data_IF_537880283839
#
_entry.id   IF_537880283839
#
_cell.length_a   1.000
_cell.length_b   1.000
_cell.length_c   1.000
_cell.angle_alpha   90.00
_cell.angle_beta   90.00
_cell.angle_gamma   90.00
#
_symmetry.space_group_name_H-M   'P 1'
#
loop_
_entity.id
_entity.type
_entity.pdbx_description
1 polymer ?
#
# COMPACT_ATOMS: atom_id res chain seq x y z
N UNK A 1 5.65 -14.05 -20.36
CA UNK A 1 6.38 -15.78 -20.34
C UNK A 1 7.08 -15.57 -19.30
N UNK A 2 6.63 -16.78 -18.39
CA UNK A 2 8.13 -17.37 -17.23
C UNK A 2 8.91 -17.49 -18.02
N UNK A 3 10.51 -16.92 -16.93
CA UNK A 3 12.16 -17.38 -17.28
C UNK A 3 12.59 -18.61 -17.58
N UNK A 4 11.52 -19.34 -16.77
CA UNK A 4 11.92 -20.88 -17.21
C UNK A 4 11.50 -21.48 -18.26
N UNK A 5 10.34 -20.95 -18.69
CA UNK A 5 10.05 -21.50 -19.89
C UNK A 5 10.40 -20.85 -21.51
N UNK A 6 10.78 -19.79 -21.02
CA UNK A 6 11.85 -19.27 -21.93
C UNK A 6 13.17 -19.95 -22.07
N UNK A 7 14.43 -19.93 -21.19
CA UNK A 7 15.07 -20.62 -21.59
C UNK A 7 15.13 -22.25 -21.68
N UNK A 8 13.77 -22.83 -21.20
CA UNK A 8 13.73 -24.62 -21.84
C UNK A 8 12.90 -24.46 -23.20
N UNK A 9 12.46 -23.03 -24.20
CA UNK A 9 11.82 -23.10 -25.75
C UNK A 9 13.28 -22.56 -25.94
N UNK A 10 13.89 -21.37 -25.61
CA UNK A 10 15.05 -20.78 -26.51
C UNK A 10 16.43 -20.95 -26.15
N UNK A 11 16.66 -21.34 -25.24
CA UNK A 11 18.24 -21.48 -24.19
C UNK A 11 18.35 -22.66 -23.21
N UNK A 12 17.99 -23.87 -24.00
CA UNK A 12 17.36 -25.34 -23.19
C UNK A 12 18.99 -25.25 -22.83
N UNK A 13 20.18 -24.91 -23.35
CA UNK A 13 22.10 -25.68 -23.21
C UNK A 13 22.14 -24.86 -22.04
N UNK A 14 21.10 -23.33 -21.45
CA UNK A 14 21.98 -22.43 -20.55
C UNK A 14 21.22 -22.86 -19.08
N UNK A 15 19.85 -24.08 -19.26
CA UNK A 15 19.57 -23.97 -17.89
C UNK A 15 19.90 -25.92 -17.46
N UNK A 16 20.54 -25.59 -15.73
CA UNK A 16 20.93 -26.24 -15.51
C UNK A 16 20.04 -26.52 -14.31
N UNK A 17 19.24 -27.43 -13.97
CA UNK A 17 18.52 -28.03 -12.79
C UNK A 17 19.95 -28.14 -11.19
N UNK A 18 19.02 -27.67 -10.59
CA UNK A 18 20.28 -28.06 -9.13
C UNK A 18 19.64 -28.77 -8.32
N UNK A 19 18.20 -28.83 -7.55
CA UNK A 19 17.37 -29.77 -6.88
C UNK A 19 15.64 -29.14 -6.92
N UNK A 20 14.82 -29.98 -7.10
CA UNK A 20 13.76 -30.08 -7.01
C UNK A 20 13.15 -29.12 -8.28
N UNK A 21 12.36 -28.16 -7.78
CA UNK A 21 12.06 -27.01 -9.00
C UNK A 21 12.88 -25.67 -9.13
N UNK A 22 14.55 -26.02 -8.69
CA UNK A 22 15.30 -24.99 -8.64
C UNK A 22 16.18 -24.79 -10.03
N UNK A 23 16.47 -23.88 -10.54
CA UNK A 23 17.11 -24.04 -11.34
C UNK A 23 18.50 -22.97 -11.28
N UNK A 24 19.12 -23.09 -12.30
CA UNK A 24 20.30 -21.90 -12.50
C UNK A 24 20.89 -21.12 -14.21
N UNK A 25 21.38 -20.57 -14.65
CA UNK A 25 22.16 -20.97 -15.78
C UNK A 25 23.56 -21.00 -15.75
N UNK A 26 24.48 -22.03 -17.30
CA UNK A 26 25.76 -22.11 -16.94
C UNK A 26 26.43 -21.00 -17.40
N UNK A 27 25.97 -19.42 -17.47
CA UNK A 27 26.53 -18.53 -17.51
C UNK A 27 26.51 -17.52 -16.35
N UNK A 28 25.45 -17.71 -15.72
CA UNK A 28 25.41 -17.23 -14.38
C UNK A 28 25.00 -18.23 -12.68
N UNK A 29 25.71 -18.68 -12.58
CA UNK A 29 25.48 -19.91 -11.39
C UNK A 29 25.10 -19.28 -10.10
N UNK A 30 24.90 -17.56 -9.96
CA UNK A 30 24.36 -17.34 -8.68
C UNK A 30 23.52 -16.50 -9.24
N UNK A 31 22.65 -17.35 -10.82
CA UNK A 31 21.37 -16.83 -10.83
C UNK A 31 20.58 -17.83 -10.49
N UNK A 32 19.44 -17.66 -10.38
CA UNK A 32 18.73 -19.22 -9.25
C UNK A 32 17.23 -18.84 -9.48
N UNK A 33 16.75 -19.56 -10.28
CA UNK A 33 15.29 -19.42 -10.67
C UNK A 33 14.08 -20.59 -10.01
N UNK A 34 13.42 -20.51 -9.35
CA UNK A 34 12.14 -21.19 -8.80
C UNK A 34 10.52 -19.89 -8.38
N UNK A 35 9.64 -21.14 -8.23
CA UNK A 35 8.30 -21.04 -8.11
C UNK A 35 7.83 -19.23 -8.81
N UNK A 36 8.68 -19.58 -10.49
CA UNK A 36 8.08 -18.59 -10.94
C UNK A 36 8.49 -17.03 -11.44
N UNK A 37 9.53 -17.29 -10.51
CA UNK A 37 10.33 -15.88 -10.04
C UNK A 37 11.91 -16.42 -10.09
N UNK A 38 13.23 -14.99 -10.73
CA UNK A 38 14.36 -15.62 -11.05
C UNK A 38 15.24 -14.24 -9.79
N UNK A 39 16.41 -14.80 -9.35
CA UNK A 39 17.23 -13.74 -8.47
C UNK A 39 18.85 -14.20 -8.83
N UNK A 40 19.36 -13.10 -9.06
CA UNK A 40 20.66 -12.70 -9.54
C UNK A 40 21.18 -12.34 -8.31
N UNK A 41 21.49 -13.18 -7.19
CA UNK A 41 22.03 -13.34 -6.39
C UNK A 41 23.10 -12.08 -5.87
N UNK A 42 24.33 -12.25 -6.87
CA UNK A 42 25.70 -11.27 -6.74
C UNK A 42 25.16 -9.99 -7.41
N UNK A 43 24.53 -10.01 -7.67
CA UNK A 43 24.34 -8.70 -8.47
C UNK A 43 22.93 -7.61 -8.17
N UNK A 44 22.11 -8.50 -6.97
CA UNK A 44 21.11 -7.75 -6.53
C UNK A 44 19.70 -7.51 -7.06
N UNK A 45 19.41 -8.25 -8.62
CA UNK A 45 18.61 -8.13 -9.58
C UNK A 45 17.90 -9.46 -9.70
N UNK A 46 16.27 -9.33 -10.08
CA UNK A 46 15.52 -10.25 -10.22
C UNK A 46 14.11 -9.75 -10.90
N UNK A 47 13.44 -10.86 -11.30
CA UNK A 47 12.24 -10.53 -11.83
C UNK A 47 11.16 -12.15 -11.75
N UNK A 48 9.75 -11.71 -12.50
CA UNK A 48 8.92 -12.68 -12.95
C UNK A 48 8.96 -12.94 -14.03
N UNK A 49 9.67 -12.38 -14.98
CA UNK A 49 9.13 -13.17 -16.73
C UNK A 49 10.54 -13.08 -17.22
N UNK A 50 10.69 -13.59 -18.59
CA UNK A 50 11.80 -13.68 -19.51
C UNK A 50 11.68 -12.13 -19.94
N UNK A 51 10.67 -11.21 -20.21
CA UNK A 51 11.20 -9.36 -20.53
C UNK A 51 12.08 -9.28 -19.54
N UNK A 52 12.31 -9.02 -17.92
CA UNK A 52 12.63 -8.31 -17.30
C UNK A 52 14.07 -9.53 -16.98
N UNK A 53 14.05 -10.64 -17.74
CA UNK A 53 15.74 -11.31 -17.77
C UNK A 53 16.48 -11.02 -18.92
N UNK A 54 15.59 -10.54 -19.86
CA UNK A 54 16.25 -9.86 -21.54
C UNK A 54 16.74 -8.44 -20.98
N UNK A 55 15.71 -7.49 -20.38
CA UNK A 55 16.39 -6.31 -19.84
C UNK A 55 17.39 -6.42 -19.13
N UNK A 56 17.07 -7.19 -17.99
CA UNK A 56 18.62 -6.69 -16.57
C UNK A 56 19.63 -7.58 -16.57
N UNK A 57 19.86 -8.98 -17.68
CA UNK A 57 21.04 -9.71 -17.49
C UNK A 57 21.46 -9.50 -19.38
N UNK A 58 20.56 -9.64 -19.95
CA UNK A 58 21.10 -9.41 -21.55
C UNK A 58 20.92 -7.52 -21.83
N UNK A 59 20.97 -6.75 -21.10
CA UNK A 59 20.88 -5.56 -21.28
C UNK A 59 19.62 -5.44 -22.55
N UNK A 60 19.38 -5.67 -22.88
CA UNK A 60 17.99 -5.23 -24.06
C UNK A 60 16.75 -4.36 -23.87
N UNK A 61 16.16 -3.68 -24.66
CA UNK A 61 16.05 -2.56 -24.56
C UNK A 61 14.11 -3.69 -24.43
N UNK A 62 13.47 -2.99 -24.24
CA UNK A 62 11.66 -3.52 -23.80
C UNK A 62 11.65 -3.95 -25.00
N UNK A 63 11.62 -3.23 -26.44
CA UNK A 63 11.06 -3.74 -27.48
C UNK A 63 11.97 -4.59 -28.34
N UNK A 64 13.17 -4.37 -28.13
CA UNK A 64 13.95 -5.88 -28.31
C UNK A 64 13.63 -7.29 -27.50
N UNK A 65 13.08 -6.80 -26.28
CA UNK A 65 13.03 -7.84 -25.44
C UNK A 65 11.71 -8.91 -26.08
N UNK A 66 10.91 -7.81 -26.06
CA UNK A 66 9.41 -8.14 -26.39
C UNK A 66 9.84 -8.94 -28.23
N UNK A 67 10.17 -7.98 -29.08
CA UNK A 67 10.29 -8.61 -30.18
C UNK A 67 11.12 -10.02 -30.13
N UNK A 68 11.87 -10.27 -29.75
CA UNK A 68 12.89 -11.90 -29.49
C UNK A 68 11.67 -13.19 -28.94
N UNK A 69 10.74 -12.53 -28.05
CA UNK A 69 9.78 -13.39 -27.40
C UNK A 69 8.50 -13.82 -28.38
N UNK A 70 8.05 -12.38 -29.28
CA UNK A 70 6.94 -12.48 -29.95
C UNK A 70 7.28 -13.11 -31.54
N UNK A 71 8.93 -13.45 -32.21
CA UNK A 71 9.02 -13.97 -33.82
C UNK A 71 8.31 -15.42 -33.32
N UNK A 72 8.01 -15.86 -32.57
CA UNK A 72 7.63 -16.96 -32.42
C UNK A 72 6.24 -16.97 -32.77
N UNK A 73 6.12 -17.23 -34.31
CA UNK A 73 4.28 -17.07 -34.99
C UNK A 73 3.21 -17.87 -33.35
N UNK A 74 3.44 -18.56 -33.11
CA UNK A 74 2.97 -19.45 -32.46
C UNK A 74 1.95 -19.15 -31.34
N UNK A 75 3.11 -18.04 -30.48
CA UNK A 75 2.85 -16.83 -29.39
C UNK A 75 2.26 -15.55 -29.55
N UNK A 76 1.65 -15.35 -30.81
CA UNK A 76 1.46 -14.41 -31.57
C UNK A 76 -0.03 -14.19 -31.75
N UNK A 77 -0.54 -16.30 -31.98
CA UNK A 77 -2.11 -16.96 -31.68
C UNK A 77 -3.05 -16.89 -30.61
N UNK A 78 -2.01 -16.83 -29.35
CA UNK A 78 -2.88 -16.16 -28.46
C UNK A 78 -2.76 -14.86 -28.44
N UNK A 79 -4.33 -14.43 -28.98
CA UNK A 79 -5.10 -13.42 -28.95
C UNK A 79 -4.82 -12.58 -27.37
N UNK A 80 -4.29 -11.50 -27.28
CA UNK A 80 -4.40 -10.63 -26.32
C UNK A 80 -5.81 -10.39 -25.81
N UNK A 81 -5.90 -11.43 -24.83
CA UNK A 81 -7.23 -11.27 -23.99
C UNK A 81 -7.26 -9.99 -23.37
N UNK A 82 -7.95 -9.31 -23.83
CA UNK A 82 -8.08 -7.75 -23.07
C UNK A 82 -8.09 -8.57 -21.99
N UNK A 83 -7.09 -8.17 -20.56
CA UNK A 83 -7.65 -8.69 -19.16
C UNK A 83 -9.11 -8.71 -19.62
N UNK A 84 -9.57 -9.66 -19.00
CA UNK A 84 -10.90 -9.68 -18.54
C UNK A 84 -11.34 -8.56 -17.42
N UNK A 85 -12.31 -7.82 -18.21
CA UNK A 85 -12.32 -6.78 -16.77
C UNK A 85 -12.94 -7.48 -15.40
N UNK A 86 -11.89 -6.84 -14.47
CA UNK A 86 -11.82 -7.83 -13.25
C UNK A 86 -13.38 -7.82 -12.96
N UNK A 87 -13.40 -9.29 -12.55
CA UNK A 87 -15.17 -9.55 -12.26
C UNK A 87 -14.90 -9.08 -10.80
N UNK A 88 -15.87 -8.38 -10.63
CA UNK A 88 -15.98 -7.47 -9.45
C UNK A 88 -15.67 -8.96 -8.15
N UNK A 89 -14.50 -8.66 -7.54
CA UNK A 89 -14.28 -9.58 -6.27
C UNK A 89 -15.13 -9.20 -4.85
N UNK A 90 -16.32 -9.78 -4.60
CA UNK A 90 -16.52 -9.72 -3.58
C UNK A 90 -15.76 -9.73 -2.18
N UNK A 91 -15.70 -8.85 -1.80
CA UNK A 91 -15.16 -8.35 -0.32
C UNK A 91 -15.59 -9.36 0.43
N UNK A 92 -14.57 -10.22 1.00
CA UNK A 92 -14.86 -11.20 1.95
C UNK A 92 -14.44 -10.31 3.81
N UNK A 93 -15.07 -10.42 4.60
CA UNK A 93 -14.68 -9.40 5.67
C UNK A 93 -14.13 -10.48 6.83
N UNK A 94 -13.21 -10.31 7.39
CA UNK A 94 -12.47 -11.09 8.32
C UNK A 94 -13.56 -11.57 9.27
N UNK A 95 -13.78 -12.63 9.96
CA UNK A 95 -14.52 -12.96 11.11
C UNK A 95 -14.29 -12.01 12.25
N UNK A 96 -15.65 -11.51 12.94
CA UNK A 96 -15.38 -10.33 13.95
C UNK A 96 -15.22 -10.67 15.00
N UNK A 97 -14.36 -10.76 16.46
CA UNK A 97 -14.12 -11.53 17.14
C UNK A 97 -15.06 -10.90 18.33
N UNK A 98 -16.20 -11.99 19.13
CA UNK A 98 -16.64 -11.51 20.36
C UNK A 98 -16.80 -9.92 21.26
N UNK A 99 -15.19 -9.44 21.13
CA UNK A 99 -14.76 -8.18 21.60
C UNK A 99 -13.78 -7.70 20.88
N UNK A 100 -13.32 -6.38 21.55
CA UNK A 100 -12.67 -6.13 20.79
C UNK A 100 -11.25 -5.76 21.90
N UNK A 101 -11.08 -5.97 22.52
CA UNK A 101 -10.15 -5.79 24.00
C UNK A 101 -8.80 -5.83 23.32
N UNK A 102 -8.33 -6.66 22.63
CA UNK A 102 -7.24 -7.00 22.02
C UNK A 102 -6.67 -5.92 21.12
N UNK A 103 -8.06 -5.26 20.35
CA UNK A 103 -7.00 -4.10 18.92
C UNK A 103 -7.50 -2.78 20.14
N UNK A 104 -8.21 -2.57 21.49
CA UNK A 104 -8.25 -1.43 21.98
C UNK A 104 -6.69 -1.25 22.59
N UNK A 105 -6.33 -2.55 23.85
CA UNK A 105 -5.54 -2.47 23.93
C UNK A 105 -3.58 -2.19 23.56
N UNK A 106 -3.94 -2.59 21.90
CA UNK A 106 -2.74 -1.95 21.02
C UNK A 106 -2.95 -0.78 20.55
N UNK A 107 -4.58 -0.27 20.35
CA UNK A 107 -4.53 1.24 19.64
C UNK A 107 -3.92 1.67 21.07
N UNK A 108 -4.75 1.74 22.23
CA UNK A 108 -4.11 2.49 23.45
C UNK A 108 -2.77 2.56 23.50
N UNK A 109 -1.70 1.41 23.51
CA UNK A 109 -0.18 1.59 23.80
C UNK A 109 -0.07 2.11 22.34
N UNK A 110 -0.83 2.79 21.13
CA UNK A 110 -0.10 3.31 20.11
C UNK A 110 -0.16 4.98 20.62
N UNK A 111 -0.79 5.12 21.94
CA UNK A 111 -1.17 6.53 22.32
C UNK A 111 -2.93 6.98 21.66
N UNK A 112 -3.45 6.10 21.09
CA UNK A 112 -4.73 6.15 20.49
C UNK A 112 -5.78 6.57 21.34
N UNK A 113 -6.54 7.69 21.78
CA UNK A 113 -7.53 7.78 22.71
C UNK A 113 -8.59 7.16 22.77
N UNK A 114 -9.21 6.51 23.63
CA UNK A 114 -10.12 5.47 23.87
C UNK A 114 -11.40 6.04 23.05
N UNK A 115 -11.71 7.37 23.49
CA UNK A 115 -13.21 7.62 22.62
C UNK A 115 -12.58 8.28 21.11
N UNK A 116 -12.11 7.84 20.75
CA UNK A 116 -11.36 7.88 19.35
C UNK A 116 -11.53 6.61 18.71
N UNK A 117 -10.95 5.56 19.36
CA UNK A 117 -11.62 4.13 18.97
C UNK A 117 -12.72 3.78 19.24
N UNK A 118 -13.26 4.12 20.16
CA UNK A 118 -14.94 3.78 20.67
C UNK A 118 -15.57 4.47 19.57
N UNK A 119 -15.50 5.43 18.76
CA UNK A 119 -16.23 6.03 17.87
C UNK A 119 -15.97 5.12 16.65
N UNK A 120 -14.94 4.79 16.05
CA UNK A 120 -14.66 4.12 15.24
C UNK A 120 -15.63 2.44 15.10
N UNK A 121 -15.26 2.07 16.34
CA UNK A 121 -15.84 1.06 16.49
C UNK A 121 -17.33 0.38 16.34
N UNK A 122 -18.10 1.70 17.31
CA UNK A 122 -19.43 1.76 17.47
C UNK A 122 -19.71 2.24 15.74
N UNK A 123 -19.22 2.96 14.98
CA UNK A 123 -19.93 3.04 13.37
C UNK A 123 -19.66 2.01 12.66
N UNK A 124 -19.05 0.50 13.31
CA UNK A 124 -18.36 -0.44 12.13
C UNK A 124 -17.38 -0.06 11.48
N UNK A 125 -16.81 0.86 11.62
CA UNK A 125 -15.52 0.69 10.83
C UNK A 125 -14.43 0.34 11.39
N UNK A 126 -13.82 0.20 12.58
CA UNK A 126 -13.08 -0.92 13.05
C UNK A 126 -13.32 -2.00 14.66
N UNK A 127 -12.93 -2.90 14.08
CA UNK A 127 -13.13 -3.98 14.93
C UNK A 127 -11.97 -5.31 14.98
N UNK A 128 -11.81 -6.04 15.83
CA UNK A 128 -10.73 -7.44 16.05
C UNK A 128 -11.38 -8.25 14.88
N UNK A 129 -10.54 -9.10 14.09
CA UNK A 129 -10.62 -10.28 13.66
C UNK A 129 -10.64 -11.56 14.56
N UNK A 130 -11.22 -12.78 14.19
CA UNK A 130 -10.80 -13.70 14.78
C UNK A 130 -10.16 -14.80 13.14
N UNK A 131 -8.99 -15.63 13.37
CA UNK A 131 -8.24 -15.82 14.79
C UNK A 131 -6.96 -15.44 15.01
N UNK A 132 -6.61 -14.56 14.34
CA UNK A 132 -5.20 -13.92 14.17
C UNK A 132 -5.45 -12.56 14.88
N UNK A 133 -6.51 -12.30 15.73
CA UNK A 133 -6.63 -11.10 16.25
C UNK A 133 -6.33 -9.85 15.67
N UNK A 134 -6.25 -9.93 14.47
CA UNK A 134 -6.21 -8.34 14.13
C UNK A 134 -7.39 -7.16 13.72
N UNK A 135 -6.48 -5.98 14.01
CA UNK A 135 -7.71 -5.33 13.61
C UNK A 135 -7.77 -5.02 12.20
N UNK A 136 -9.27 -4.70 11.85
CA UNK A 136 -9.54 -4.49 11.12
C UNK A 136 -10.13 -3.01 10.28
N UNK A 137 -10.06 -2.33 9.24
CA UNK A 137 -9.76 -0.73 9.29
C UNK A 137 -11.03 -1.07 8.09
N UNK A 138 -12.40 -0.96 8.36
CA UNK A 138 -13.71 -0.80 7.39
C UNK A 138 -13.55 0.53 6.38
N UNK A 139 -13.65 0.18 5.33
CA UNK A 139 -14.16 1.46 4.18
C UNK A 139 -15.25 1.22 3.15
N UNK A 140 -16.66 2.07 3.30
CA UNK A 140 -17.65 1.75 3.39
C UNK A 140 -18.13 2.51 1.94
N UNK A 141 -18.79 2.45 0.72
CA UNK A 141 -19.37 3.20 0.13
C UNK A 141 -20.52 4.57 0.59
N UNK A 142 -21.32 4.35 -0.84
CA UNK A 142 -22.42 6.21 -0.38
C UNK A 142 -23.71 5.34 0.35
N UNK A 143 -23.46 3.84 -0.03
CA UNK A 143 -25.12 3.39 0.36
C UNK A 143 -24.25 2.05 1.59
N UNK A 144 -23.08 2.56 2.46
CA UNK A 144 -22.90 2.22 3.92
C UNK A 144 -22.56 0.03 3.79
N UNK A 145 -22.52 0.29 2.07
CA UNK A 145 -21.81 -1.21 2.11
C UNK A 145 -20.52 -1.36 2.13
N UNK A 146 -19.81 -2.41 2.96
CA UNK A 146 -18.24 -2.17 2.96
C UNK A 146 -17.60 -2.65 1.79
N UNK A 147 -16.74 -2.01 1.37
CA UNK A 147 -16.27 -2.19 0.29
C UNK A 147 -14.27 -2.29 -0.04
N UNK A 148 -14.02 -2.19 1.43
CA UNK A 148 -12.40 -1.97 1.53
C UNK A 148 -12.57 -2.89 3.02
N UNK A 149 -11.35 -3.84 3.37
CA UNK A 149 -10.57 -4.09 4.59
C UNK A 149 -9.21 -3.96 5.05
N UNK A 150 -8.83 -2.97 5.50
CA UNK A 150 -7.37 -3.05 5.72
C UNK A 150 -7.25 -3.45 7.48
N UNK A 151 -6.17 -4.56 7.67
CA UNK A 151 -5.82 -5.16 8.21
C UNK A 151 -4.58 -4.72 8.65
N UNK A 152 -4.46 -4.76 10.41
CA UNK A 152 -3.18 -4.59 11.04
C UNK A 152 -2.89 -5.69 12.33
N UNK A 153 -1.82 -6.65 12.35
CA UNK A 153 -1.72 -7.51 13.55
C UNK A 153 -1.58 -6.63 14.73
N UNK A 154 -1.95 -7.41 15.84
CA UNK A 154 -2.01 -6.65 16.86
C UNK A 154 -0.46 -7.73 18.14
N UNK A 155 0.17 -9.04 17.33
CA UNK A 155 1.21 -10.05 17.53
C UNK A 155 2.47 -9.26 17.48
N UNK A 156 3.70 -9.99 17.33
CA UNK A 156 5.11 -9.43 17.30
C UNK A 156 5.44 -9.67 15.90
N UNK A 157 4.87 -10.84 14.92
CA UNK A 157 4.48 -10.44 13.68
C UNK A 157 3.56 -9.67 12.77
N UNK A 158 4.18 -8.22 12.67
CA UNK A 158 3.35 -7.52 12.29
C UNK A 158 2.69 -7.65 10.47
N UNK A 159 1.34 -8.50 11.15
CA UNK A 159 0.89 -8.42 9.87
C UNK A 159 0.11 -7.24 9.42
N UNK A 160 0.36 -6.95 8.07
CA UNK A 160 -0.04 -5.46 7.38
C UNK A 160 -0.31 -6.39 5.73
N UNK A 161 -1.59 -6.12 5.69
CA UNK A 161 -2.60 -6.67 4.33
C UNK A 161 -4.11 -6.15 4.29
N UNK A 162 -4.59 -6.22 3.03
CA UNK A 162 -5.54 -6.57 2.88
C UNK A 162 -6.74 -7.42 2.77
N UNK A 163 -8.06 -7.37 3.11
CA UNK A 163 -8.91 -8.32 3.02
C UNK A 163 -8.94 -8.95 1.84
N UNK A 164 -9.57 -10.05 1.08
CA UNK A 164 -9.66 -10.49 -0.02
C UNK A 164 -11.25 -10.08 -1.06
N UNK A 165 -11.06 -9.37 -2.22
CA UNK A 165 -11.49 -8.57 -2.91
C UNK A 165 -12.08 -7.31 -1.83
N UNK A 166 -10.54 -6.63 -1.28
CA UNK A 166 -10.92 -5.42 -1.28
C UNK A 166 -10.47 -4.29 -2.01
N UNK A 167 -11.55 -3.22 -2.54
CA UNK A 167 -11.32 -2.08 -3.13
C UNK A 167 -10.93 -0.73 -2.55
N UNK A 168 -9.44 -0.60 -3.10
CA UNK A 168 -8.87 0.55 -2.30
C UNK A 168 -9.68 1.91 -3.00
N UNK A 169 -10.58 2.22 -3.79
CA UNK A 169 -11.55 3.37 -3.98
C UNK A 169 -11.86 3.31 -2.90
N UNK A 170 -12.56 2.48 -2.23
CA UNK A 170 -13.28 3.11 -0.81
C UNK A 170 -12.62 2.96 0.55
N UNK A 171 -11.28 3.81 0.73
CA UNK A 171 -10.21 3.81 2.04
C UNK A 171 -11.19 3.95 3.09
N UNK A 172 -10.41 3.60 4.05
CA UNK A 172 -10.98 3.88 5.64
C UNK A 172 -10.48 5.34 5.92
N UNK A 173 -11.79 5.76 5.83
CA UNK A 173 -11.98 7.51 6.07
C UNK A 173 -13.35 8.02 7.15
N UNK A 174 -13.39 9.49 7.34
CA UNK A 174 -14.11 9.66 7.84
C UNK A 174 -14.57 10.57 6.91
N UNK A 175 -15.73 11.17 5.97
CA UNK A 175 -16.09 12.47 5.23
C UNK A 175 -17.32 12.93 5.69
N UNK A 176 -16.93 14.32 5.90
CA UNK A 176 -18.05 15.54 6.19
C UNK A 176 -18.09 16.87 5.52
N UNK A 177 -19.13 16.37 4.83
CA UNK A 177 -19.76 16.80 3.39
C UNK A 177 -19.67 18.92 3.50
N UNK A 178 -19.94 19.02 4.83
CA UNK A 178 -19.83 20.51 5.16
C UNK A 178 -18.47 21.29 5.23
N UNK A 179 -17.22 20.23 5.13
CA UNK A 179 -15.90 20.64 5.42
C UNK A 179 -15.01 20.85 4.06
N UNK A 180 -14.57 21.45 3.69
CA UNK A 180 -13.93 22.12 2.30
C UNK A 180 -12.17 21.35 2.44
N UNK A 181 -11.84 21.35 4.28
CA UNK A 181 -10.44 20.27 3.84
C UNK A 181 -10.05 18.98 3.88
N UNK A 182 -9.25 18.60 3.60
CA UNK A 182 -8.93 16.78 3.38
C UNK A 182 -8.09 16.90 4.15
N UNK A 183 -7.71 15.59 4.90
CA UNK A 183 -6.13 15.64 5.62
C UNK A 183 -6.38 13.75 4.89
N UNK A 184 -4.98 13.64 4.65
CA UNK A 184 -4.49 12.51 4.07
C UNK A 184 -3.29 12.10 4.46
N UNK A 185 -3.74 10.63 5.12
CA UNK A 185 -2.57 9.61 5.94
C UNK A 185 -2.05 8.70 4.93
N UNK A 186 -0.95 8.28 5.37
CA UNK A 186 -0.61 6.82 4.87
C UNK A 186 -1.02 5.44 5.24
N UNK A 187 -1.12 5.51 6.37
CA UNK A 187 -1.82 4.63 7.28
C UNK A 187 -3.39 5.03 8.15
N UNK A 188 -3.97 3.97 8.65
CA UNK A 188 -5.11 3.91 9.55
C UNK A 188 -4.54 4.38 10.42
N UNK A 189 -3.66 3.54 10.79
CA UNK A 189 -3.24 4.22 12.68
C UNK A 189 -2.67 5.62 12.58
N UNK A 190 -2.03 6.08 11.49
CA UNK A 190 -1.87 8.11 11.60
C UNK A 190 -3.15 8.57 11.41
N UNK A 191 -4.29 7.82 10.52
CA UNK A 191 -5.81 8.60 10.79
C UNK A 191 -6.13 8.82 12.33
N UNK A 192 -6.25 7.63 13.10
CA UNK A 192 -6.84 7.73 13.87
C UNK A 192 -5.67 8.64 15.27
N UNK A 193 -4.36 8.60 14.77
CA UNK A 193 -3.48 9.51 16.15
C UNK A 193 -3.97 10.20 15.49
N UNK A 194 -3.98 11.71 14.64
CA UNK A 194 -4.35 12.58 14.42
C UNK A 194 -5.70 12.91 14.40
N UNK A 195 -6.76 12.31 14.69
CA UNK A 195 -8.08 11.90 15.09
C UNK A 195 -7.87 12.54 16.60
N UNK A 196 -7.14 11.60 17.09
CA UNK A 196 -6.79 11.81 18.77
C UNK A 196 -5.54 13.61 19.11
N UNK A 197 -5.04 13.72 18.40
CA UNK A 197 -4.27 14.88 18.42
C UNK A 197 -5.63 16.20 18.37
N UNK A 198 -6.56 15.80 17.84
CA UNK A 198 -7.52 16.76 17.42
C UNK A 198 -8.77 16.64 18.69
N UNK A 199 -9.01 15.37 19.16
CA UNK A 199 -10.16 15.43 19.94
C UNK A 199 -9.22 15.94 21.54
N UNK A 200 -8.11 15.75 21.84
CA UNK A 200 -6.97 15.70 22.47
C UNK A 200 -6.94 17.93 22.79
N UNK A 201 -7.15 18.51 21.90
CA UNK A 201 -7.05 19.92 21.64
C UNK A 201 -8.28 20.36 21.61
N UNK A 202 -9.31 19.71 21.99
CA UNK A 202 -10.76 20.19 22.47
C UNK A 202 -11.30 20.26 20.88
N UNK A 203 -10.44 19.66 19.73
CA UNK A 203 -11.17 19.93 18.39
C UNK A 203 -12.15 18.67 18.05
N UNK A 204 -13.40 18.83 17.46
CA UNK A 204 -14.13 17.82 17.43
C UNK A 204 -13.47 16.92 15.73
N UNK A 205 -12.67 15.85 15.95
CA UNK A 205 -12.49 15.43 14.43
C UNK A 205 -13.51 14.88 13.89
N UNK A 206 -15.19 14.65 14.53
CA UNK A 206 -16.04 14.27 13.62
C UNK A 206 -16.47 15.04 12.43
N UNK A 207 -16.12 16.45 12.81
CA UNK A 207 -16.36 17.24 11.31
C UNK A 207 -15.42 17.26 10.62
N UNK A 208 -13.93 16.55 10.44
CA UNK A 208 -12.88 16.56 9.58
C UNK A 208 -13.10 15.49 8.17
N UNK A 209 -12.42 15.92 7.27
CA UNK A 209 -12.16 15.07 5.89
C UNK A 209 -11.12 14.22 6.45
N UNK A 210 -10.90 12.99 6.91
CA UNK A 210 -9.82 12.14 7.43
C UNK A 210 -9.94 10.78 6.50
N UNK A 211 -8.72 10.64 5.26
CA UNK A 211 -8.74 9.65 4.37
C UNK A 211 -6.82 9.07 4.50
N UNK A 212 -7.29 7.77 5.08
CA UNK A 212 -6.04 6.36 4.80
C UNK A 212 -5.90 6.27 3.36
N UNK A 213 -4.67 6.60 3.16
CA UNK A 213 -4.49 6.11 1.44
C UNK A 213 -4.23 4.18 0.88
N UNK A 214 -4.59 3.55 2.00
CA UNK A 214 -4.26 1.93 2.58
C UNK A 214 -3.11 1.43 2.28
N UNK A 215 -2.18 2.75 2.37
CA UNK A 215 -0.36 1.73 2.18
C UNK A 215 0.32 2.56 1.65
N UNK A 216 1.85 2.44 1.60
CA UNK A 216 2.93 3.49 0.52
C UNK A 216 2.06 3.76 -0.52
N UNK A 217 1.94 4.97 -1.22
CA UNK A 217 2.10 5.30 -2.64
C UNK A 217 3.63 5.47 -2.75
N UNK A 218 3.45 4.60 -4.12
CA UNK A 218 5.27 4.77 -5.03
C UNK A 218 4.70 5.07 -6.15
N UNK A 219 4.87 6.46 -6.61
CA UNK A 219 4.70 7.01 -7.80
C UNK A 219 5.83 6.57 -8.57
N UNK A 220 5.33 6.33 -9.78
CA UNK A 220 6.18 5.76 -10.92
C UNK A 220 6.97 6.96 -11.25
N UNK A 221 8.38 6.21 -11.88
CA UNK A 221 9.63 6.56 -11.97
C UNK A 221 9.57 7.80 -12.68
N UNK A 222 8.62 7.78 -14.13
CA UNK A 222 8.36 8.93 -15.33
C UNK A 222 7.03 9.66 -14.51
N UNK A 223 7.52 11.06 -13.86
CA UNK A 223 6.58 12.14 -13.09
C UNK A 223 5.47 12.21 -14.87
N UNK A 224 5.66 11.93 -15.44
CA UNK A 224 4.92 12.53 -16.59
C UNK A 224 3.25 11.27 -17.02
N UNK A 225 3.81 10.06 -16.15
CA UNK A 225 2.45 9.37 -16.14
C UNK A 225 2.05 8.95 -14.33
N UNK A 226 2.45 9.71 -13.86
CA UNK A 226 2.12 9.85 -12.53
C UNK A 226 0.68 10.31 -12.58
N UNK A 227 0.15 9.05 -11.53
CA UNK A 227 -1.06 9.49 -10.93
C UNK A 227 -1.31 9.45 -9.69
N UNK A 228 -2.47 10.02 -9.13
CA UNK A 228 -2.37 9.83 -7.61
C UNK A 228 -2.87 9.12 -7.18
N UNK A 229 -2.97 8.60 -5.55
CA UNK A 229 -3.61 7.24 -5.18
C UNK A 229 -5.00 6.76 -5.70
N UNK A 230 -5.38 5.83 -6.11
CA UNK A 230 -6.88 5.58 -6.20
C UNK A 230 -7.99 5.87 -5.61
N UNK A 231 -7.64 5.89 -4.55
CA UNK A 231 -8.31 6.21 -2.74
C UNK A 231 -8.92 7.97 -2.69
N UNK A 232 -7.46 8.55 -3.08
CA UNK A 232 -7.09 10.11 -2.88
C UNK A 232 -8.47 10.40 -4.23
N UNK A 233 -7.86 9.97 -5.48
CA UNK A 233 -8.46 10.08 -6.71
C UNK A 233 -10.16 9.98 -6.85
N UNK A 234 -10.79 9.23 -5.97
CA UNK A 234 -12.12 8.54 -5.64
C UNK A 234 -12.87 9.96 -4.93
N UNK A 235 -12.14 10.19 -3.62
CA UNK A 235 -12.96 10.64 -2.62
C UNK A 235 -12.84 12.08 -3.08
N UNK A 236 -11.66 12.99 -3.71
CA UNK A 236 -11.97 14.19 -4.37
C UNK A 236 -12.79 14.02 -6.01
N UNK A 237 -13.23 12.83 -6.26
CA UNK A 237 -14.41 12.91 -6.96
C UNK A 237 -15.34 13.24 -6.32
N UNK A 238 -15.87 12.59 -5.29
CA UNK A 238 -17.27 11.98 -4.68
C UNK A 238 -17.96 13.31 -3.71
N UNK A 239 -16.50 14.24 -3.46
CA UNK A 239 -16.52 15.54 -2.72
C UNK A 239 -16.06 16.73 -3.63
N UNK A 240 -16.84 17.30 -4.42
CA UNK A 240 -16.47 18.48 -4.70
C UNK A 240 -16.49 19.41 -4.36
N UNK A 241 -16.80 19.60 -2.71
CA UNK A 241 -16.75 21.18 -2.05
C UNK A 241 -15.31 21.02 -1.68
N UNK A 242 -14.49 19.75 -1.68
CA UNK A 242 -12.99 20.31 -0.88
C UNK A 242 -12.58 20.85 -2.07
N UNK A 243 -11.63 22.06 -1.63
CA UNK A 243 -10.48 23.06 -1.42
C UNK A 243 -9.35 23.00 -1.26
N UNK A 244 -8.88 22.70 -0.06
CA UNK A 244 -7.79 22.69 0.50
C UNK A 244 -7.45 20.89 0.62
N UNK A 245 -6.18 20.88 0.42
CA UNK A 245 -5.46 19.18 0.86
C UNK A 245 -4.44 18.76 1.57
N UNK A 246 -4.35 18.52 2.94
CA UNK A 246 -3.63 18.58 3.71
C UNK A 246 -2.92 17.28 3.59
N UNK A 247 -1.37 17.07 3.16
CA UNK A 247 -0.74 15.30 2.95
C UNK A 247 -0.09 15.52 4.29
N UNK A 248 -0.10 14.52 5.33
CA UNK A 248 0.56 13.78 6.35
C UNK A 248 1.17 12.76 6.02
N UNK A 249 1.58 12.29 5.10
CA UNK A 249 2.81 10.86 4.86
C UNK A 249 4.03 11.14 5.64
N UNK A 250 4.23 10.05 5.25
CA UNK A 250 5.66 9.68 6.64
C UNK A 250 6.85 10.60 6.09
N UNK A 251 7.47 10.93 7.02
CA UNK A 251 8.70 11.81 7.01
C UNK A 251 9.73 11.33 6.59
N UNK A 252 9.62 10.28 5.86
CA UNK A 252 11.21 9.62 5.15
C UNK A 252 11.05 9.76 3.55
N UNK A 253 11.92 9.38 2.87
CA UNK A 253 12.01 9.93 1.81
C UNK A 253 11.03 9.10 0.56
N UNK A 254 10.62 7.85 0.79
CA UNK A 254 9.07 7.66 -0.04
C UNK A 254 8.21 8.47 0.14
N UNK A 255 7.69 9.13 1.60
CA UNK A 255 6.53 9.77 1.75
C UNK A 255 6.43 10.94 1.11
N UNK A 256 7.97 11.40 1.96
CA UNK A 256 8.87 13.23 1.03
C UNK A 256 8.22 13.08 -0.69
N UNK A 257 8.86 12.10 -1.21
CA UNK A 257 8.35 12.25 -2.55
C UNK A 257 6.98 11.84 -2.91
N UNK A 258 6.33 10.90 -2.64
CA UNK A 258 4.93 10.80 -2.38
C UNK A 258 3.89 12.17 -2.65
N UNK A 259 4.14 12.57 -1.57
CA UNK A 259 3.82 14.21 -1.21
C UNK A 259 4.11 15.27 -2.42
N UNK A 260 5.19 15.27 -2.74
CA UNK A 260 5.69 16.34 -3.81
C UNK A 260 5.05 15.99 -5.10
N UNK A 261 5.01 14.65 -5.39
CA UNK A 261 3.96 14.02 -6.61
C UNK A 261 2.54 14.40 -6.91
N UNK A 262 1.68 13.99 -5.13
CA UNK A 262 0.37 14.26 -5.70
C UNK A 262 0.31 16.40 -5.45
N UNK A 263 1.25 16.27 -4.64
CA UNK A 263 0.84 18.13 -4.95
C UNK A 263 1.02 19.17 -5.90
N UNK A 264 2.37 18.18 -6.87
CA UNK A 264 2.12 18.77 -8.38
C UNK A 264 1.04 18.51 -9.06
N UNK A 265 0.56 17.63 -9.04
CA UNK A 265 -0.81 16.88 -9.86
C UNK A 265 -2.06 17.33 -9.58
N UNK A 266 -1.96 18.30 -8.47
CA UNK A 266 -3.27 18.43 -7.38
C UNK A 266 -3.33 20.24 -7.77
N UNK A 267 -2.02 20.64 -7.66
CA UNK A 267 -1.57 22.16 -7.63
C UNK A 267 -2.75 23.26 -8.06
N UNK A 268 -2.76 22.74 -9.61
CA UNK A 268 -4.13 23.42 -10.62
C UNK A 268 -5.47 23.44 -9.77
N UNK A 269 -5.99 22.54 -9.19
CA UNK A 269 -6.90 22.49 -8.69
C UNK A 269 -7.67 22.51 -7.46
N UNK A 270 -6.25 22.69 -6.71
CA UNK A 270 -6.73 22.53 -5.01
C UNK A 270 -5.47 22.99 -4.18
N UNK A 271 -6.10 23.73 -3.14
CA UNK A 271 -4.77 24.44 -2.26
C UNK A 271 -3.60 22.98 -1.71
N UNK A 272 -2.87 22.47 -1.77
CA UNK A 272 -2.07 21.32 -1.07
C UNK A 272 -1.21 22.06 -0.37
N UNK A 273 -0.98 21.42 0.75
CA UNK A 273 -0.41 21.67 2.27
C UNK A 273 0.46 20.32 2.71
N UNK A 274 1.44 20.44 2.27
CA UNK A 274 2.19 19.30 2.65
C UNK A 274 2.93 19.27 4.84
N UNK A 275 1.83 18.44 5.54
CA UNK A 275 2.41 18.69 7.00
C UNK A 275 3.56 17.15 7.43
N UNK A 276 4.40 17.63 7.69
CA UNK A 276 5.39 16.64 7.91
C UNK A 276 5.50 16.97 9.43
N UNK A 277 5.47 15.66 10.34
CA UNK A 277 5.65 15.88 11.73
C UNK A 277 7.05 16.14 11.94
N UNK A 278 7.21 17.21 13.57
CA UNK A 278 8.39 17.72 13.34
C UNK A 278 9.44 16.71 14.34
N UNK A 279 8.91 15.27 14.85
CA UNK A 279 9.39 14.45 15.32
C UNK A 279 9.04 13.27 14.99
N UNK A 280 9.61 12.31 14.98
CA UNK A 280 9.38 10.93 14.36
C UNK A 280 8.88 10.51 12.83
N UNK A 281 8.41 9.17 12.09
CA UNK A 281 8.81 9.30 10.50
C UNK A 281 7.10 9.36 10.27
N UNK A 282 6.02 9.23 10.99
CA UNK A 282 4.76 9.41 11.09
C UNK A 282 3.60 10.18 12.20
N UNK A 283 2.86 9.83 12.01
CA UNK A 283 1.69 10.83 13.15
C UNK A 283 1.48 10.41 14.20
N UNK A 284 1.70 8.95 14.00
CA UNK A 284 1.48 7.85 15.12
C UNK A 284 2.75 8.17 15.93
N UNK A 285 3.99 7.73 15.74
CA UNK A 285 5.25 8.58 16.30
C UNK A 285 5.34 10.05 16.87
N UNK A 286 4.67 11.03 16.39
CA UNK A 286 4.31 12.09 16.91
C UNK A 286 3.84 12.07 17.63
N UNK A 287 2.56 11.36 18.05
CA UNK A 287 1.69 10.85 18.92
C UNK A 287 2.06 10.44 20.19
N UNK A 288 2.83 9.13 20.10
CA UNK A 288 3.20 8.57 20.86
C UNK A 288 4.78 9.72 21.73
N UNK A 289 5.50 10.19 20.90
CA UNK A 289 6.18 11.44 21.53
C UNK A 289 5.56 12.01 22.59
N UNK A 290 4.59 12.97 21.80
CA UNK A 290 3.76 14.03 22.70
C UNK A 290 3.06 13.23 23.85
N UNK A 291 2.95 11.80 24.08
CA UNK A 291 2.51 11.30 25.50
C UNK A 291 3.78 10.54 25.87
N UNK A 292 5.20 10.64 25.58
CA UNK A 292 6.32 10.17 26.15
C UNK A 292 5.94 8.78 26.39
N UNK A 293 5.54 8.20 25.25
CA UNK A 293 5.46 6.65 24.76
C UNK A 293 6.74 6.37 24.13
N UNK A 294 6.94 5.22 24.04
CA UNK A 294 7.75 4.72 23.20
C UNK A 294 7.73 4.96 21.37
N UNK A 295 8.44 5.33 20.73
CA UNK A 295 8.32 5.73 19.39
C UNK A 295 9.41 5.67 18.23
N UNK A 296 9.04 5.39 17.05
CA UNK A 296 10.52 5.26 16.53
C UNK A 296 11.48 6.41 15.81
N UNK A 297 13.02 6.75 16.34
CA UNK A 297 13.54 7.45 15.70
C UNK A 297 14.43 6.82 14.18
N UNK A 298 14.85 7.80 13.86
CA UNK A 298 15.64 7.43 12.44
C UNK A 298 17.03 6.93 12.69
N UNK A 299 17.33 7.32 13.88
CA UNK A 299 19.00 6.63 14.38
C UNK A 299 18.41 4.89 14.32
N UNK A 300 17.14 4.54 14.15
CA UNK A 300 17.27 2.69 14.56
C UNK A 300 17.47 2.26 13.49
N UNK A 301 16.65 3.28 12.30
CA UNK A 301 16.59 2.14 11.03
C UNK A 301 18.00 2.13 9.95
N UNK A 302 19.20 2.32 10.73
CA UNK A 302 20.69 2.64 10.30
C UNK A 302 20.85 0.78 11.08
N UNK A 303 20.86 0.65 12.11
CA UNK A 303 20.79 -0.73 12.71
C UNK A 303 20.49 -1.82 12.09
N UNK A 304 20.09 -2.11 11.02
CA UNK A 304 18.87 -2.97 10.47
C UNK A 304 19.06 -3.15 9.57
N UNK A 305 20.28 -2.82 8.75
CA UNK A 305 20.30 -3.11 6.90
C UNK A 305 21.37 -4.14 7.05
#
# INVERSE_FOLDING_TARGET
MALLNYLQTYEPNELVRISGNTYTTKTHDSLKISNGMWMWWSRGIGGRSAVDYLMRVRDMTFIEAVSQIANDESALRKQYEKPKPRTERNLILPTKAENNDIAIEYLKQRGINENVISHFIENGMLYQSVPMNNIVFVGYDENNKPKYAGMRGTEKYRYIGDAYGSDKSFPFRLVNKDNTNIHIFEGAIDLLSYATLLYEQGSDFKSQNLVSLSGVYKPTKNMNSAQIPLSLRTVLKDNPQLKTVYLHLDNDSAGRKAAEVISNILKDKYTVKKHFVPVGKDVNDYLCYSKNLPYRTFEKEIAYR
#
